data_IF_143979764587
#
_entry.id   IF_143979764587
#
_cell.length_a   1.000
_cell.length_b   1.000
_cell.length_c   1.000
_cell.angle_alpha   90.00
_cell.angle_beta   90.00
_cell.angle_gamma   90.00
#
_symmetry.space_group_name_H-M   'P 1'
#
loop_
_entity.id
_entity.type
_entity.pdbx_description
1 polymer ?
#
# COMPACT_ATOMS: atom_id res chain seq x y z
N UNK A 1 49.07 11.21 -3.67
CA UNK A 1 47.57 11.60 -2.75
C UNK A 1 46.35 11.73 -3.63
N UNK A 2 46.83 11.98 -4.91
CA UNK A 2 45.49 12.08 -6.29
C UNK A 2 44.57 10.90 -6.50
N UNK A 3 45.25 9.85 -6.40
CA UNK A 3 44.60 8.75 -6.72
C UNK A 3 43.77 8.02 -5.79
N UNK A 4 43.94 8.66 -4.30
CA UNK A 4 42.73 8.01 -3.05
C UNK A 4 41.69 9.38 -3.72
N UNK A 5 42.31 10.50 -4.09
CA UNK A 5 40.84 11.41 -4.33
C UNK A 5 40.19 11.11 -5.62
N UNK A 6 40.40 9.87 -6.14
CA UNK A 6 39.93 9.36 -7.66
C UNK A 6 38.95 8.35 -7.27
N UNK A 7 39.70 7.36 -6.45
CA UNK A 7 38.65 6.61 -5.96
C UNK A 7 37.59 7.18 -4.70
N UNK A 8 37.80 7.75 -4.15
CA UNK A 8 36.90 8.68 -3.18
C UNK A 8 35.79 8.67 -4.18
N UNK A 9 35.97 9.76 -5.12
CA UNK A 9 35.17 10.69 -5.66
C UNK A 9 33.90 9.77 -6.13
N UNK A 10 34.89 8.30 -7.49
CA UNK A 10 34.27 7.17 -7.96
C UNK A 10 33.32 6.34 -7.42
N UNK A 11 33.50 6.25 -5.68
CA UNK A 11 32.75 5.51 -4.66
C UNK A 11 31.54 5.98 -4.45
N UNK A 12 31.34 7.40 -4.94
CA UNK A 12 30.68 8.57 -4.33
C UNK A 12 29.68 8.41 -4.90
N UNK A 13 29.94 8.60 -6.33
CA UNK A 13 29.03 8.71 -7.42
C UNK A 13 28.72 6.95 -7.52
N UNK A 14 29.07 6.31 -7.62
CA UNK A 14 29.15 4.46 -7.50
C UNK A 14 27.72 4.97 -6.55
N UNK A 15 28.00 5.03 -5.31
CA UNK A 15 26.89 5.12 -3.92
C UNK A 15 25.63 5.88 -4.54
N UNK A 16 25.74 7.22 -5.07
CA UNK A 16 24.82 7.85 -5.63
C UNK A 16 24.18 7.28 -6.67
N UNK A 17 24.38 6.59 -7.75
CA UNK A 17 24.07 6.24 -9.15
C UNK A 17 22.74 4.43 -8.12
N UNK A 18 23.52 4.03 -7.07
CA UNK A 18 22.21 3.14 -6.26
C UNK A 18 21.51 3.74 -5.78
N UNK A 19 21.51 4.84 -4.89
CA UNK A 19 20.38 5.45 -4.14
C UNK A 19 20.06 5.76 -5.06
N UNK A 20 19.82 6.85 -6.17
CA UNK A 20 18.63 6.88 -7.17
C UNK A 20 18.27 5.75 -8.00
N UNK A 21 18.48 4.75 -7.98
CA UNK A 21 18.21 3.06 -9.01
C UNK A 21 17.01 2.82 -7.69
N UNK A 22 17.48 2.84 -6.39
CA UNK A 22 16.98 2.20 -5.10
C UNK A 22 15.49 3.26 -4.98
N UNK A 23 15.87 4.42 -5.35
CA UNK A 23 14.53 5.35 -4.65
C UNK A 23 13.47 4.75 -5.95
N UNK A 24 13.88 5.15 -7.09
CA UNK A 24 13.06 4.78 -7.89
C UNK A 24 11.98 3.14 -8.42
N UNK A 25 13.04 2.26 -7.80
CA UNK A 25 12.35 0.73 -8.40
C UNK A 25 11.89 0.04 -7.08
N UNK A 26 12.52 0.60 -5.95
CA UNK A 26 11.69 0.01 -4.58
C UNK A 26 10.30 0.85 -4.60
N UNK A 27 9.49 2.02 -4.74
CA UNK A 27 8.18 2.14 -4.75
C UNK A 27 7.50 1.41 -5.94
N UNK A 28 8.04 1.30 -6.68
CA UNK A 28 7.43 0.61 -7.90
C UNK A 28 7.00 -0.41 -7.28
N UNK A 29 8.14 -1.46 -7.34
CA UNK A 29 8.21 -2.65 -6.80
C UNK A 29 7.23 -3.36 -5.53
N UNK A 30 6.81 -2.31 -4.31
CA UNK A 30 5.74 -2.01 -3.53
C UNK A 30 4.40 -1.82 -3.83
N UNK A 31 4.62 -0.98 -5.33
CA UNK A 31 3.08 -0.80 -5.68
C UNK A 31 2.32 -1.71 -6.35
N UNK A 32 3.82 -2.81 -7.00
CA UNK A 32 2.77 -3.58 -7.82
C UNK A 32 2.69 -4.76 -6.97
N UNK A 33 3.37 -5.30 -5.90
CA UNK A 33 3.05 -5.73 -4.59
C UNK A 33 1.60 -5.70 -4.15
N UNK A 34 1.75 -4.37 -3.55
CA UNK A 34 0.48 -3.73 -3.41
C UNK A 34 -0.79 -4.21 -4.10
N UNK A 35 -0.80 -3.90 -5.41
CA UNK A 35 -1.95 -3.99 -6.45
C UNK A 35 -2.09 -5.58 -6.56
N UNK A 36 -1.48 -6.46 -6.71
CA UNK A 36 -1.31 -7.72 -6.49
C UNK A 36 -2.18 -7.91 -5.20
N UNK A 37 -1.79 -7.55 -3.99
CA UNK A 37 -2.74 -7.58 -2.46
C UNK A 37 -4.16 -7.42 -2.62
N UNK A 38 -4.25 -5.69 -3.32
CA UNK A 38 -5.63 -5.47 -3.05
C UNK A 38 -6.39 -5.91 -4.45
N UNK A 39 -6.01 -6.99 -5.40
CA UNK A 39 -7.05 -7.85 -6.28
C UNK A 39 -7.16 -9.30 -5.38
N UNK A 40 -6.90 -9.43 -4.70
CA UNK A 40 -7.25 -10.84 -3.58
C UNK A 40 -8.68 -10.90 -3.38
N UNK A 41 -9.58 -11.78 -2.91
CA UNK A 41 -10.54 -11.58 -2.75
C UNK A 41 -10.49 -11.43 -1.08
N UNK A 42 -9.91 -11.66 -0.22
CA UNK A 42 -10.29 -11.07 0.70
C UNK A 42 -10.29 -8.82 1.17
N UNK A 43 -9.32 -8.40 -0.54
CA UNK A 43 -9.29 -7.15 -0.45
C UNK A 43 -10.95 -6.62 -1.50
N UNK A 44 -11.47 -7.27 -2.11
CA UNK A 44 -12.57 -6.80 -2.66
C UNK A 44 -13.82 -7.09 -2.07
N UNK A 45 -13.45 -7.85 -1.43
CA UNK A 45 -14.92 -7.89 -0.15
C UNK A 45 -14.90 -6.66 0.75
N UNK A 46 -13.22 -6.69 1.11
CA UNK A 46 -13.06 -5.55 2.12
C UNK A 46 -14.20 -4.08 1.73
N UNK A 47 -13.61 -3.99 -0.04
CA UNK A 47 -14.31 -2.59 -0.14
C UNK A 47 -15.64 -3.11 -0.73
N UNK A 48 -16.45 -4.15 -0.83
CA UNK A 48 -17.82 -4.26 -1.11
C UNK A 48 -18.53 -3.84 0.50
N UNK A 49 -18.30 -4.58 1.26
CA UNK A 49 -18.33 -4.49 3.05
C UNK A 49 -18.80 -2.83 3.29
N UNK A 50 -17.41 -2.44 2.94
CA UNK A 50 -17.31 -0.69 2.92
C UNK A 50 -18.61 -0.42 2.36
N UNK A 51 -18.92 -0.46 1.03
CA UNK A 51 -19.97 0.28 0.33
C UNK A 51 -21.36 -0.43 0.72
N UNK A 52 -21.44 -1.17 1.08
CA UNK A 52 -22.56 -2.09 1.86
C UNK A 52 -23.05 -1.22 3.74
N UNK A 53 -21.75 -0.99 3.50
CA UNK A 53 -21.81 -0.21 5.21
C UNK A 53 -22.77 0.97 5.50
N UNK A 54 -21.95 1.96 4.34
CA UNK A 54 -22.39 3.14 3.86
C UNK A 54 -23.85 3.03 3.11
N UNK A 55 -24.20 1.77 2.55
CA UNK A 55 -25.50 2.14 1.60
C UNK A 55 -26.84 1.84 2.71
N UNK A 56 -26.49 1.49 3.78
CA UNK A 56 -26.96 1.29 5.66
C UNK A 56 -27.41 2.48 5.80
N UNK A 57 -25.86 2.97 6.32
CA UNK A 57 -26.06 4.18 6.72
C UNK A 57 -26.76 5.21 6.44
N UNK A 58 -26.93 5.50 4.58
CA UNK A 58 -27.61 6.30 3.83
C UNK A 58 -29.08 6.12 4.06
N UNK A 59 -29.31 4.56 4.38
CA UNK A 59 -30.90 4.41 4.93
C UNK A 59 -30.98 4.43 5.69
N UNK A 60 -30.37 4.90 6.94
CA UNK A 60 -31.01 5.15 8.18
C UNK A 60 -30.97 3.76 9.50
N UNK A 61 -30.44 2.93 8.76
CA UNK A 61 -29.85 1.30 9.69
C UNK A 61 -28.72 1.25 10.14
N UNK A 62 -28.25 1.78 11.42
CA UNK A 62 -27.03 1.99 11.63
C UNK A 62 -26.36 1.17 12.15
N UNK A 63 -27.21 -0.01 12.87
CA UNK A 63 -27.22 -0.98 13.26
C UNK A 63 -26.33 -1.99 12.22
N UNK A 64 -27.10 -2.52 10.92
CA UNK A 64 -26.76 -2.78 9.77
C UNK A 64 -25.48 -2.19 9.82
N UNK A 65 -25.40 -0.95 9.90
CA UNK A 65 -24.28 -0.22 8.75
C UNK A 65 -22.55 -0.47 9.97
N UNK A 66 -23.22 -0.58 11.56
CA UNK A 66 -22.10 -0.82 11.80
C UNK A 66 -21.35 -2.06 12.10
N UNK A 67 -22.45 -3.57 12.17
CA UNK A 67 -22.43 -4.60 11.54
C UNK A 67 -21.48 -4.73 10.69
N UNK A 68 -21.48 -4.64 9.69
CA UNK A 68 -21.14 -4.44 8.03
C UNK A 68 -19.97 -3.90 8.19
N UNK A 69 -19.68 -2.60 8.49
CA UNK A 69 -18.47 -2.25 8.78
C UNK A 69 -17.30 -2.58 9.36
N UNK A 70 -17.57 -3.28 10.64
CA UNK A 70 -16.58 -4.29 11.64
C UNK A 70 -16.03 -5.53 10.47
N UNK A 71 -16.76 -6.08 9.55
CA UNK A 71 -16.42 -6.97 8.87
C UNK A 71 -15.53 -6.58 7.85
N UNK A 72 -16.23 -5.16 7.18
CA UNK A 72 -15.34 -4.61 6.37
C UNK A 72 -13.45 -4.83 6.76
N UNK A 73 -13.54 -3.69 7.78
CA UNK A 73 -12.15 -3.24 9.27
C UNK A 73 -11.80 -4.81 9.27
N UNK A 74 -12.27 -5.91 9.71
CA UNK A 74 -11.43 -7.09 9.71
C UNK A 74 -10.36 -7.74 8.36
N UNK A 75 -11.30 -7.56 7.22
CA UNK A 75 -11.30 -8.29 5.97
C UNK A 75 -9.64 -7.18 5.63
N UNK A 76 -9.98 -5.80 5.86
CA UNK A 76 -8.71 -4.82 5.86
C UNK A 76 -7.89 -5.31 6.60
N UNK A 77 -7.45 -5.81 7.80
CA UNK A 77 -7.07 -5.74 8.51
C UNK A 77 -5.98 -7.20 8.41
N UNK A 78 -6.53 -8.64 8.45
CA UNK A 78 -6.38 -9.21 7.49
C UNK A 78 -5.51 -9.39 6.34
N UNK A 79 -6.26 -8.75 4.96
CA UNK A 79 -5.66 -8.40 3.85
C UNK A 79 -4.59 -7.08 3.36
N UNK A 80 -3.89 -6.81 4.88
CA UNK A 80 -3.37 -5.60 4.25
C UNK A 80 -3.26 -5.01 3.29
N UNK A 81 -4.80 -4.65 2.95
CA UNK A 81 -5.52 -3.76 2.22
C UNK A 81 -5.23 -1.90 1.66
N UNK A 82 -5.14 -1.62 0.55
CA UNK A 82 -5.01 -0.09 0.77
C UNK A 82 -6.39 0.30 0.90
N UNK A 83 -6.14 1.28 1.88
CA UNK A 83 -7.49 2.14 2.72
C UNK A 83 -8.13 2.92 1.53
N UNK A 84 -9.52 3.09 1.30
CA UNK A 84 -10.37 3.44 0.18
C UNK A 84 -10.79 4.99 1.05
N UNK A 85 -11.26 5.14 1.96
CA UNK A 85 -11.13 6.50 2.24
C UNK A 85 -10.95 6.33 3.92
#
# INVERSE_FOLDING_TARGET
MFWKKIVATLLVVLLFSVLVAAFIYIPKYLDEEQRARDNTKGCKQYREFLLTAENWNKLGDTDQAKGVYNIAVDLFRKGKCTRVH
#
